data_IF_010120687984
#
_entry.id   IF_010120687984
#
_cell.length_a   1.000
_cell.length_b   1.000
_cell.length_c   1.000
_cell.angle_alpha   90.00
_cell.angle_beta   90.00
_cell.angle_gamma   90.00
#
_symmetry.space_group_name_H-M   'P 1'
#
loop_
_entity.id
_entity.type
_entity.pdbx_description
1 polymer ?
#
# COMPACT_ATOMS: atom_id res chain seq x y z
N UNK A 1 -11.26 6.68 -11.70
CA UNK A 1 -11.32 6.77 -10.03
C UNK A 1 -11.70 7.85 -9.09
N UNK A 2 -11.14 9.03 -9.71
CA UNK A 2 -10.81 10.58 -9.39
C UNK A 2 -12.20 10.97 -9.03
N UNK A 3 -12.98 10.28 -10.36
CA UNK A 3 -14.82 11.02 -9.60
C UNK A 3 -15.94 10.18 -8.50
N UNK A 4 -14.86 9.15 -8.10
CA UNK A 4 -15.88 8.45 -7.06
C UNK A 4 -15.34 8.40 -5.55
N UNK A 5 -14.31 8.66 -5.45
CA UNK A 5 -13.51 8.82 -4.63
C UNK A 5 -12.02 9.50 -4.38
N UNK A 6 -12.25 10.88 -4.21
CA UNK A 6 -10.67 11.39 -4.39
C UNK A 6 -10.01 11.52 -3.07
N UNK A 7 -10.36 10.61 -1.83
CA UNK A 7 -9.63 10.58 -0.92
C UNK A 7 -8.86 9.04 -1.26
N UNK A 8 -9.10 8.50 -1.35
CA UNK A 8 -8.69 6.84 -2.42
C UNK A 8 -7.66 7.41 -3.45
N UNK A 9 -7.98 8.14 -3.70
CA UNK A 9 -6.97 8.64 -5.52
C UNK A 9 -5.56 8.90 -4.40
N UNK A 10 -5.96 10.05 -3.50
CA UNK A 10 -4.81 10.52 -2.98
C UNK A 10 -3.98 9.70 -2.12
N UNK A 11 -4.75 8.14 -1.31
CA UNK A 11 -3.74 7.12 -0.93
C UNK A 11 -3.21 6.36 -2.01
N UNK A 12 -3.62 6.44 -2.67
CA UNK A 12 -2.96 5.11 -4.18
C UNK A 12 -2.02 5.77 -4.60
N UNK A 13 -2.00 6.93 -4.88
CA UNK A 13 -0.58 7.83 -5.16
C UNK A 13 0.19 7.94 -4.15
N UNK A 14 -0.19 8.53 -3.07
CA UNK A 14 1.17 8.48 -1.79
C UNK A 14 1.70 6.79 -2.06
N UNK A 15 0.78 6.09 -2.00
CA UNK A 15 1.46 4.77 -1.78
C UNK A 15 1.77 4.35 -3.01
N UNK A 16 1.71 4.62 -3.79
CA UNK A 16 2.52 4.26 -5.67
C UNK A 16 3.82 5.02 -5.62
N UNK A 17 4.14 6.19 -5.07
CA UNK A 17 4.81 7.51 -4.73
C UNK A 17 5.76 6.49 -3.78
N UNK A 18 5.57 5.71 -2.70
CA UNK A 18 6.76 5.31 -1.68
C UNK A 18 6.98 3.96 -2.09
N UNK A 19 5.81 3.61 -2.97
CA UNK A 19 6.65 1.23 -3.36
C UNK A 19 7.33 1.83 -4.36
N UNK A 20 7.82 3.21 -5.03
CA UNK A 20 8.25 3.03 -6.18
C UNK A 20 10.10 3.15 -5.79
N UNK A 21 9.73 4.22 -4.65
CA UNK A 21 11.28 4.44 -4.03
C UNK A 21 11.56 3.44 -3.51
N UNK A 22 11.19 2.92 -2.51
CA UNK A 22 11.37 1.88 -1.73
C UNK A 22 12.15 0.70 -2.97
N UNK A 23 11.25 -0.06 -4.01
CA UNK A 23 11.31 -0.47 -5.27
C UNK A 23 13.52 -0.20 -5.50
N UNK A 24 13.19 1.36 -5.80
CA UNK A 24 14.73 1.56 -6.21
C UNK A 24 15.64 1.53 -5.26
N UNK A 25 15.50 1.71 -3.92
CA UNK A 25 16.20 1.40 -2.72
C UNK A 25 16.57 -0.26 -2.39
N UNK A 26 15.82 -1.01 -2.47
CA UNK A 26 15.62 -2.68 -2.99
C UNK A 26 16.86 -2.59 -4.23
N UNK A 27 16.71 -2.15 -5.36
CA UNK A 27 17.05 -2.51 -6.59
C UNK A 27 16.56 -3.82 -7.12
N UNK A 28 14.99 -3.64 -7.15
CA UNK A 28 13.89 -4.18 -8.30
C UNK A 28 13.02 -4.07 -8.83
N UNK A 29 12.33 -4.43 -9.69
CA UNK A 29 11.20 -3.93 -10.05
C UNK A 29 10.18 -3.85 -8.92
N UNK A 30 9.29 -2.82 -8.90
CA UNK A 30 8.06 -2.59 -8.29
C UNK A 30 7.35 -4.05 -8.02
N UNK A 31 6.93 -4.38 -9.36
CA UNK A 31 6.47 -5.85 -9.84
C UNK A 31 6.71 -6.80 -8.62
N UNK A 32 8.35 -7.07 -8.25
CA UNK A 32 8.80 -7.92 -7.53
C UNK A 32 8.42 -7.85 -6.26
N UNK A 33 8.31 -6.11 -5.72
CA UNK A 33 7.99 -5.99 -4.73
C UNK A 33 6.55 -6.09 -3.96
N UNK A 34 5.67 -5.71 -4.89
CA UNK A 34 4.21 -6.00 -4.19
C UNK A 34 3.52 -5.40 -5.71
N UNK A 35 2.62 -6.53 -5.93
CA UNK A 35 1.74 -6.15 -6.90
C UNK A 35 0.88 -4.84 -7.07
N UNK A 36 0.83 -4.08 -8.48
CA UNK A 36 -0.07 -2.74 -8.06
C UNK A 36 -1.34 -2.94 -8.41
N UNK A 37 -2.20 -3.85 -8.49
CA UNK A 37 -3.58 -4.70 -7.91
C UNK A 37 -3.32 -4.96 -6.37
N UNK A 38 -2.70 -5.27 -5.74
CA UNK A 38 -3.08 -5.35 -3.87
C UNK A 38 -2.77 -4.05 -3.70
N UNK A 39 -1.59 -3.08 -3.63
CA UNK A 39 -1.56 -1.51 -3.50
C UNK A 39 -3.13 -1.03 -3.50
N UNK A 40 -3.39 -0.59 -4.94
CA UNK A 40 -5.21 -0.52 -5.28
C UNK A 40 -6.20 -1.06 -4.62
N UNK A 41 -6.41 -2.28 -4.06
CA UNK A 41 -6.88 -3.18 -3.30
C UNK A 41 -7.17 -2.43 -1.52
N UNK A 42 -6.01 -2.51 -1.40
CA UNK A 42 -5.70 -1.70 -0.20
C UNK A 42 -6.00 -0.39 0.18
N UNK A 43 -5.73 0.57 -0.92
CA UNK A 43 -5.83 1.87 -1.04
C UNK A 43 -7.58 1.93 -1.41
N UNK A 44 -8.10 1.23 -1.98
CA UNK A 44 -9.71 1.58 -2.23
C UNK A 44 -10.50 0.87 -0.44
N UNK A 45 -9.99 0.33 0.11
CA UNK A 45 -10.69 -0.65 0.48
C UNK A 45 -9.74 -0.81 1.96
N UNK A 46 -8.99 0.16 2.83
CA UNK A 46 -8.70 0.44 3.49
C UNK A 46 -8.85 -0.09 5.40
N UNK A 47 -8.07 -1.25 6.00
CA UNK A 47 -8.65 -1.47 7.25
C UNK A 47 -8.86 0.00 8.22
N UNK A 48 -10.42 -0.13 9.04
CA UNK A 48 -10.64 0.63 9.81
C UNK A 48 -9.94 1.27 10.66
N UNK A 49 -8.70 0.80 11.26
CA UNK A 49 -7.25 1.26 11.41
C UNK A 49 -6.17 1.40 11.00
N UNK A 50 -5.90 2.06 9.95
CA UNK A 50 -4.59 2.06 9.21
C UNK A 50 -3.22 1.80 10.21
N UNK A 51 -3.35 0.95 11.18
CA UNK A 51 -2.05 0.34 11.57
C UNK A 51 -1.09 -0.58 11.01
N UNK A 52 0.26 -0.44 11.43
CA UNK A 52 0.51 -1.60 10.87
C UNK A 52 0.64 -3.14 10.62
N UNK A 53 -0.47 -3.81 12.18
CA UNK A 53 -0.58 -4.78 12.12
C UNK A 53 -1.71 -4.81 11.12
N UNK A 54 -2.56 -4.18 10.61
CA UNK A 54 -3.95 -4.37 10.37
C UNK A 54 -3.64 -4.18 8.52
N UNK A 55 -2.73 -3.52 8.69
CA UNK A 55 -1.95 -3.14 6.96
C UNK A 55 -1.19 -4.66 6.67
N UNK A 56 -0.72 -4.90 7.25
CA UNK A 56 0.07 -5.93 7.18
C UNK A 56 -0.89 -7.26 7.14
N UNK A 57 -1.92 -7.90 7.87
CA UNK A 57 -2.89 -8.40 7.41
C UNK A 57 -4.13 -8.80 6.38
N UNK A 58 -3.81 -7.06 5.79
CA UNK A 58 -4.84 -7.03 4.39
C UNK A 58 -3.88 -7.33 3.31
N UNK A 59 -2.60 -7.18 4.12
CA UNK A 59 -1.68 -7.73 2.68
C UNK A 59 -1.76 -9.29 2.46
N UNK A 60 -1.40 -9.88 3.15
CA UNK A 60 -1.34 -11.38 4.14
C UNK A 60 -2.60 -11.74 3.35
N UNK A 61 -4.10 -11.23 3.06
CA UNK A 61 -5.13 -11.59 2.80
C UNK A 61 -4.88 -11.52 0.96
N UNK A 62 -4.23 -10.80 0.76
CA UNK A 62 -4.32 -10.41 -0.81
C UNK A 62 -2.55 -11.39 -1.11
N UNK A 63 -2.74 -12.43 -0.33
CA UNK A 63 -0.96 -13.23 -0.96
C UNK A 63 0.04 -12.73 -0.90
N UNK A 64 0.60 -11.54 -0.30
CA UNK A 64 1.93 -10.97 -0.54
C UNK A 64 3.04 -11.82 0.61
N UNK A 65 3.93 -12.09 0.49
CA UNK A 65 4.98 -13.12 0.80
C UNK A 65 5.58 -11.84 2.09
N UNK A 66 5.91 -12.82 3.09
CA UNK A 66 6.08 -12.49 4.28
C UNK A 66 7.34 -11.30 3.90
N UNK A 67 8.49 -11.38 3.29
CA UNK A 67 9.46 -10.20 3.01
C UNK A 67 8.86 -9.39 3.09
N UNK A 68 7.72 -9.45 1.50
CA UNK A 68 7.15 -8.01 1.16
C UNK A 68 6.23 -7.35 2.27
N UNK A 69 5.85 -8.46 2.88
CA UNK A 69 4.71 -7.46 3.73
C UNK A 69 5.68 -6.83 5.28
N UNK A 70 7.07 -7.53 5.08
CA UNK A 70 7.75 -6.74 6.23
C UNK A 70 7.99 -5.19 5.39
N UNK A 71 8.69 -5.44 4.31
CA UNK A 71 8.95 -4.12 3.34
C UNK A 71 7.68 -2.99 3.22
N UNK A 72 6.61 -3.52 2.84
CA UNK A 72 5.72 -2.62 2.24
C UNK A 72 4.95 -2.21 3.57
N UNK A 73 4.64 -2.72 4.60
CA UNK A 73 3.60 -2.34 5.44
C UNK A 73 3.97 -1.03 5.61
N UNK A 74 5.49 -0.71 6.15
CA UNK A 74 5.43 0.42 6.73
C UNK A 74 4.83 2.23 5.81
N UNK A 75 5.16 1.78 4.12
CA UNK A 75 5.21 2.70 3.49
C UNK A 75 3.53 2.79 3.10
N UNK A 76 2.62 1.63 3.29
CA UNK A 76 1.59 1.78 2.82
C UNK A 76 0.72 2.30 3.90
N UNK A 77 1.16 1.98 5.23
CA UNK A 77 0.38 2.49 6.29
C UNK A 77 0.67 4.00 6.72
N UNK A 78 1.63 4.22 6.22
CA UNK A 78 1.99 5.88 6.24
C UNK A 78 1.01 6.42 4.94
N UNK A 79 0.95 6.20 3.66
CA UNK A 79 0.17 6.25 3.16
C UNK A 79 -1.19 6.79 2.95
N UNK A 80 -1.87 5.29 3.64
CA UNK A 80 -3.02 5.36 4.82
C UNK A 80 -3.47 6.43 5.41
N UNK A 81 -2.66 6.52 6.72
CA UNK A 81 -3.28 7.45 7.63
C UNK A 81 -2.44 9.13 7.34
N UNK A 82 -1.80 9.42 6.11
CA UNK A 82 -1.78 10.71 5.70
C UNK A 82 -3.08 10.93 5.31
N UNK A 83 -3.91 10.22 5.15
CA UNK A 83 -5.18 10.36 3.91
C UNK A 83 -6.75 9.93 4.69
N UNK A 84 -6.35 9.59 5.81
CA UNK A 84 -7.26 9.17 6.76
C UNK A 84 -8.42 10.20 6.35
N UNK A 85 -9.78 9.47 6.44
CA UNK A 85 -11.21 10.32 6.17
C UNK A 85 -11.36 10.68 7.47
#
# INVERSE_FOLDING_TARGET
WADRDPEAAARLSAARAGVNTLAEHLHLPQENLITPDTVRRVCWEPPASPDPDAVAEALRGYGARRWQIEHVTPVLTRALQAHAA
#
